data_IF_327236851531
#
_entry.id   IF_327236851531
#
_cell.length_a   1.000
_cell.length_b   1.000
_cell.length_c   1.000
_cell.angle_alpha   90.00
_cell.angle_beta   90.00
_cell.angle_gamma   90.00
#
_symmetry.space_group_name_H-M   'P 1'
#
loop_
_entity.id
_entity.type
_entity.pdbx_description
1 polymer ?
#
# COMPACT_ATOMS: atom_id res chain seq x y z
N UNK A 1 10.18 15.93 6.57
CA UNK A 1 9.61 15.54 5.08
C UNK A 1 8.08 16.03 4.49
N UNK A 2 7.48 16.44 4.06
CA UNK A 2 6.09 16.49 3.56
C UNK A 2 6.04 15.57 2.21
N UNK A 3 4.57 14.99 2.28
CA UNK A 3 4.25 14.25 0.87
C UNK A 3 3.67 15.67 -0.09
N UNK A 4 4.37 15.17 -0.90
CA UNK A 4 3.70 16.40 -1.98
C UNK A 4 2.78 15.59 -3.07
N UNK A 5 1.71 15.64 -3.67
CA UNK A 5 0.75 15.32 -4.59
C UNK A 5 1.53 14.37 -5.71
N UNK A 6 2.55 14.57 -6.23
CA UNK A 6 3.39 14.05 -7.24
C UNK A 6 4.39 13.12 -6.25
N UNK A 7 4.28 12.45 -5.54
CA UNK A 7 4.78 11.32 -4.83
C UNK A 7 3.66 10.38 -4.75
N UNK A 8 4.13 9.24 -5.78
CA UNK A 8 3.80 8.06 -5.55
C UNK A 8 3.77 6.83 -4.39
N UNK A 9 2.72 6.73 -3.10
CA UNK A 9 3.13 5.97 -2.46
C UNK A 9 2.70 4.69 -2.55
N UNK A 10 3.52 3.56 -2.49
CA UNK A 10 3.22 2.44 -2.35
C UNK A 10 2.41 1.87 -1.04
N UNK A 11 1.58 1.57 -0.95
CA UNK A 11 0.77 0.67 0.36
C UNK A 11 1.15 -0.63 0.13
N UNK A 12 2.32 -1.52 1.06
CA UNK A 12 2.35 -2.94 1.22
C UNK A 12 1.37 -3.70 2.18
N UNK A 13 0.85 -4.86 1.84
CA UNK A 13 -0.26 -5.66 2.10
C UNK A 13 0.06 -7.06 1.95
N UNK A 14 -0.28 -8.02 2.51
CA UNK A 14 -0.21 -9.44 2.70
C UNK A 14 0.77 -9.66 3.68
N UNK A 15 1.70 -10.16 3.09
CA UNK A 15 2.74 -10.99 3.16
C UNK A 15 2.59 -12.73 3.23
N UNK A 16 3.89 -13.31 3.80
CA UNK A 16 4.02 -14.56 3.76
C UNK A 16 3.18 -15.66 5.31
N UNK A 17 3.05 -14.53 5.68
CA UNK A 17 2.45 -14.88 7.19
C UNK A 17 0.83 -15.06 7.35
N UNK A 18 0.70 -15.57 8.37
CA UNK A 18 -1.07 -16.40 8.62
C UNK A 18 -2.50 -15.17 8.78
N UNK A 19 -1.22 -13.63 8.91
CA UNK A 19 -2.14 -12.55 8.95
C UNK A 19 -2.39 -12.10 7.66
N UNK A 20 -1.93 -12.63 6.36
CA UNK A 20 -1.91 -11.92 5.03
C UNK A 20 -3.34 -11.41 4.82
N UNK A 21 -4.90 -11.65 4.98
CA UNK A 21 -5.82 -11.87 4.67
C UNK A 21 -5.99 -9.99 5.63
N UNK A 22 -5.55 -10.09 7.16
CA UNK A 22 -6.01 -8.82 7.84
C UNK A 22 -4.73 -7.80 7.21
N UNK A 23 -3.78 -8.19 6.50
CA UNK A 23 -3.16 -7.06 6.09
C UNK A 23 -3.28 -6.40 5.12
N UNK A 24 -3.87 -7.72 4.37
CA UNK A 24 -4.87 -6.67 2.81
C UNK A 24 -5.78 -5.87 3.33
N UNK A 25 -6.83 -6.50 4.08
CA UNK A 25 -8.11 -5.69 4.41
C UNK A 25 -7.57 -4.44 5.45
N UNK A 26 -6.11 -4.25 6.32
CA UNK A 26 -5.89 -2.98 6.42
C UNK A 26 -5.16 -2.47 5.65
N UNK A 27 -4.68 -2.68 4.70
CA UNK A 27 -4.33 -1.96 3.80
C UNK A 27 -4.82 -1.16 2.42
N UNK A 28 -6.19 -2.08 2.08
CA UNK A 28 -7.04 -1.48 1.20
C UNK A 28 -7.76 -0.37 1.88
N UNK A 29 -7.92 -0.07 3.41
CA UNK A 29 -8.36 0.96 4.33
C UNK A 29 -7.34 2.06 4.15
N UNK A 30 -6.25 1.48 4.36
CA UNK A 30 -5.26 2.83 3.80
C UNK A 30 -4.82 3.29 2.66
N UNK A 31 -4.96 2.71 1.48
CA UNK A 31 -5.49 2.90 0.19
C UNK A 31 -6.25 4.19 -0.38
N UNK A 32 -7.72 3.56 0.54
CA UNK A 32 -8.93 4.31 0.12
C UNK A 32 -8.87 5.87 1.35
N UNK A 33 -7.86 5.77 2.28
CA UNK A 33 -7.97 6.78 3.16
C UNK A 33 -6.90 7.75 2.28
N UNK A 34 -5.74 7.29 1.80
CA UNK A 34 -4.55 8.43 0.97
C UNK A 34 -5.26 9.08 -0.07
N UNK A 35 -6.45 7.82 -0.77
CA UNK A 35 -6.74 8.24 -2.09
C UNK A 35 -7.49 9.27 -2.05
N UNK A 36 -8.52 9.32 -0.91
CA UNK A 36 -9.34 10.16 -0.71
C UNK A 36 -9.17 11.60 -0.43
N UNK A 37 -7.82 11.48 0.04
CA UNK A 37 -7.08 12.84 0.62
C UNK A 37 -6.56 13.40 -0.80
N UNK A 38 -6.35 12.90 -2.25
CA UNK A 38 -6.00 13.35 -3.11
C UNK A 38 -4.62 12.86 -3.73
N UNK A 39 -3.89 11.69 -2.88
CA UNK A 39 -3.01 11.33 -3.12
C UNK A 39 -2.34 10.35 -4.22
N UNK A 40 -1.68 10.24 -4.76
CA UNK A 40 -1.20 9.27 -5.59
C UNK A 40 -0.60 7.89 -4.83
N UNK A 41 -1.91 6.96 -4.95
CA UNK A 41 -1.31 5.29 -3.96
C UNK A 41 -1.66 4.29 -4.54
N UNK A 42 -1.18 3.60 -5.02
CA UNK A 42 -1.16 2.19 -5.00
C UNK A 42 -0.99 1.22 -4.18
N UNK A 43 -1.78 0.48 -4.21
CA UNK A 43 -1.72 -0.82 -2.77
C UNK A 43 -0.84 -1.89 -3.67
N UNK A 44 0.09 -2.97 -3.04
CA UNK A 44 1.09 -3.49 -3.87
C UNK A 44 0.59 -5.08 -2.79
N UNK A 45 0.64 -6.09 -2.99
CA UNK A 45 0.64 -6.97 -2.77
C UNK A 45 1.53 -7.76 -2.30
N UNK A 46 2.43 -7.78 -1.74
CA UNK A 46 3.40 -8.52 -0.87
C UNK A 46 3.21 -10.45 -0.67
N UNK A 47 4.19 -10.97 -1.11
CA UNK A 47 4.24 -12.07 -1.27
C UNK A 47 5.35 -12.96 -0.77
N UNK A 48 6.61 -12.24 -0.86
CA UNK A 48 8.00 -12.64 0.01
C UNK A 48 8.69 -11.07 0.38
N UNK A 49 10.08 -11.14 0.66
CA UNK A 49 11.06 -10.36 0.93
C UNK A 49 11.46 -9.17 -0.31
N UNK A 50 11.08 -9.53 -1.43
CA UNK A 50 11.49 -9.15 -2.70
C UNK A 50 10.24 -8.73 -3.37
N UNK A 51 9.41 -7.44 -2.98
CA UNK A 51 8.13 -7.05 -3.12
C UNK A 51 8.47 -6.05 -4.95
N UNK A 52 7.13 -5.91 -5.74
CA UNK A 52 7.09 -4.98 -6.70
C UNK A 52 6.76 -3.85 -6.60
N UNK A 53 7.67 -2.69 -6.88
CA UNK A 53 7.14 -1.49 -6.71
C UNK A 53 6.31 -0.95 -7.62
N UNK A 54 5.46 -0.25 -8.10
CA UNK A 54 5.28 0.86 -8.65
C UNK A 54 6.01 1.78 -9.73
N UNK A 55 6.15 2.00 -10.82
CA UNK A 55 6.35 3.23 -11.29
C UNK A 55 5.78 4.49 -11.29
#
# INVERSE_FOLDING_TARGET
>A
MKLTEEMLIAVLMGGPGAEREVSIASGRSVVQALGARGYRVKGVDVVDTNPELPE
#
